data_IF_401251647683
#
_entry.id   IF_401251647683
#
_cell.length_a   1.000
_cell.length_b   1.000
_cell.length_c   1.000
_cell.angle_alpha   90.00
_cell.angle_beta   90.00
_cell.angle_gamma   90.00
#
_symmetry.space_group_name_H-M   'P 1'
#
loop_
_entity.id
_entity.type
_entity.pdbx_description
1 polymer ?
#
# COMPACT_ATOMS: atom_id res chain seq x y z
N UNK A 1 -1.09 -20.05 5.09
CA UNK A 1 -1.53 -19.31 3.89
C UNK A 1 -0.65 -18.30 4.14
N UNK A 2 0.54 -18.22 3.26
CA UNK A 2 1.46 -16.91 3.44
C UNK A 2 1.18 -16.03 2.36
N UNK A 3 0.90 -14.57 3.23
CA UNK A 3 -0.23 -13.70 2.83
C UNK A 3 1.16 -12.69 1.63
N UNK A 4 0.35 -12.31 0.55
CA UNK A 4 1.41 -11.65 -0.74
C UNK A 4 1.18 -10.09 -0.31
N UNK A 5 3.07 -9.51 -0.50
CA UNK A 5 3.15 -8.41 -0.39
C UNK A 5 2.40 -7.07 -0.89
N UNK A 6 1.20 -6.95 -0.20
CA UNK A 6 0.50 -5.87 -0.93
C UNK A 6 1.23 -4.37 0.14
N UNK A 7 1.00 -3.41 -0.99
CA UNK A 7 1.43 -1.83 -0.47
C UNK A 7 0.36 -1.33 -0.79
N UNK A 8 0.36 0.11 -0.32
CA UNK A 8 -0.46 1.05 -0.27
C UNK A 8 0.10 2.46 0.11
N UNK A 9 0.03 3.60 -0.89
CA UNK A 9 0.78 4.77 -0.60
C UNK A 9 -0.78 5.80 0.10
N UNK A 10 -0.24 6.68 0.73
CA UNK A 10 -1.05 8.15 0.79
C UNK A 10 0.22 8.59 0.31
N UNK A 11 -0.20 10.17 -0.45
CA UNK A 11 0.90 10.78 -1.36
C UNK A 11 0.48 12.14 -1.18
N UNK A 12 1.11 13.00 -1.48
CA UNK A 12 1.26 14.65 -1.07
C UNK A 12 0.01 15.29 -2.54
N UNK A 13 0.12 14.80 -3.73
CA UNK A 13 -1.18 15.27 -4.99
C UNK A 13 -0.83 14.23 -6.12
N UNK A 14 -1.50 14.35 -7.04
CA UNK A 14 -1.63 13.70 -7.84
C UNK A 14 -0.42 13.90 -9.21
N UNK A 15 0.74 14.31 -8.69
CA UNK A 15 1.83 15.11 -9.93
C UNK A 15 2.47 14.25 -9.81
N UNK A 16 3.23 14.13 -10.54
CA UNK A 16 4.96 13.32 -11.12
C UNK A 16 6.14 13.90 -9.58
N UNK A 17 5.93 15.27 -9.13
CA UNK A 17 6.21 15.85 -7.82
C UNK A 17 5.87 15.25 -6.68
N UNK A 18 4.89 14.40 -6.41
CA UNK A 18 4.23 14.34 -5.55
C UNK A 18 5.08 13.63 -3.96
N UNK A 19 5.09 13.52 -2.98
CA UNK A 19 5.91 12.83 -1.99
C UNK A 19 4.96 12.28 -1.13
N UNK A 20 5.57 10.92 -0.52
CA UNK A 20 4.91 10.07 -0.05
C UNK A 20 4.51 10.74 1.43
N UNK A 21 3.07 10.39 2.15
CA UNK A 21 3.00 11.03 3.16
C UNK A 21 2.54 10.12 4.26
N UNK A 22 1.89 8.71 3.85
CA UNK A 22 1.64 7.05 4.78
C UNK A 22 2.18 6.22 3.57
N UNK A 23 2.41 5.26 4.43
CA UNK A 23 2.68 3.97 3.86
C UNK A 23 1.75 3.05 4.42
N UNK A 24 1.45 1.84 4.17
CA UNK A 24 1.08 0.29 4.56
C UNK A 24 2.01 -0.77 3.69
N UNK A 25 1.71 -1.66 4.67
CA UNK A 25 2.29 -3.26 3.94
C UNK A 25 2.22 -4.13 4.91
N UNK A 26 1.45 -5.30 4.04
CA UNK A 26 1.57 -6.72 4.67
C UNK A 26 3.11 -7.24 4.78
N UNK A 27 2.66 -8.31 5.75
CA UNK A 27 3.42 -9.31 6.32
C UNK A 27 3.58 -10.77 5.99
N UNK A 28 4.24 -11.48 5.82
CA UNK A 28 4.11 -13.08 5.62
C UNK A 28 3.14 -13.52 6.55
N UNK A 29 3.23 -13.12 7.32
CA UNK A 29 2.55 -13.52 8.69
C UNK A 29 1.01 -13.55 8.51
N UNK A 30 0.62 -12.31 7.17
CA UNK A 30 -0.67 -11.71 7.39
C UNK A 30 -0.96 -10.79 8.30
N UNK A 31 0.18 -10.06 9.31
CA UNK A 31 0.45 -8.94 9.84
C UNK A 31 0.56 -8.01 8.63
N UNK A 32 0.05 -6.48 9.20
CA UNK A 32 0.28 -5.64 8.40
C UNK A 32 1.47 -4.59 9.14
N UNK A 33 2.01 -3.33 8.42
CA UNK A 33 2.49 -2.07 9.39
C UNK A 33 2.00 -1.19 8.48
N UNK A 34 1.89 -0.13 9.53
CA UNK A 34 0.81 1.47 8.50
C UNK A 34 1.85 2.40 9.36
N UNK A 35 2.39 3.25 8.81
CA UNK A 35 3.06 4.42 9.46
C UNK A 35 2.93 5.96 8.47
N UNK A 36 3.04 6.97 9.47
CA UNK A 36 2.90 8.20 8.55
C UNK A 36 4.68 8.62 8.19
N UNK A 37 4.75 9.34 7.07
CA UNK A 37 5.68 9.90 6.56
C UNK A 37 6.23 11.29 6.69
N UNK A 38 7.42 11.02 7.28
CA UNK A 38 8.16 12.71 7.56
C UNK A 38 8.24 13.61 6.03
N UNK A 39 7.84 14.10 5.53
CA UNK A 39 8.33 14.41 4.22
C UNK A 39 9.96 15.36 4.15
N UNK A 40 10.89 14.94 3.59
CA UNK A 40 12.21 15.72 3.30
C UNK A 40 12.16 16.69 3.31
N UNK A 41 13.05 17.70 3.58
CA UNK A 41 13.04 18.88 3.59
C UNK A 41 13.14 19.36 1.72
N UNK A 42 13.89 18.66 0.91
CA UNK A 42 13.42 18.94 -0.53
C UNK A 42 12.27 18.51 -1.09
N UNK A 43 11.23 18.51 -0.40
CA UNK A 43 9.92 17.55 -0.82
C UNK A 43 8.78 19.24 -0.51
N UNK A 44 9.30 19.74 0.78
CA UNK A 44 8.47 20.39 0.87
C UNK A 44 8.72 21.76 0.12
N UNK A 45 9.60 21.84 -0.74
CA UNK A 45 9.81 22.76 -1.94
C UNK A 45 8.62 22.86 -2.93
N UNK A 46 8.15 21.22 -3.07
CA UNK A 46 7.30 21.03 -4.14
C UNK A 46 5.70 21.42 -3.61
N UNK A 47 5.47 21.48 -2.65
CA UNK A 47 4.34 22.27 -2.05
C UNK A 47 3.75 23.42 -2.83
N UNK A 48 3.02 23.65 -2.98
CA UNK A 48 2.11 24.50 -3.73
C UNK A 48 1.50 25.75 -2.30
N UNK A 49 1.50 26.75 -2.11
CA UNK A 49 1.11 27.74 -1.13
C UNK A 49 -0.65 27.06 -0.97
N UNK A 50 -1.15 26.09 -2.14
CA UNK A 50 -2.60 25.44 -2.72
C UNK A 50 -2.72 24.04 -1.75
N UNK A 51 -1.93 24.15 -0.71
CA UNK A 51 -1.69 23.00 0.31
C UNK A 51 -3.31 22.04 0.25
N UNK A 52 -3.90 22.09 0.21
CA UNK A 52 -5.76 22.00 0.89
C UNK A 52 -5.33 20.54 -0.15
N UNK A 53 -4.77 19.85 -0.94
CA UNK A 53 -4.63 18.79 -1.26
C UNK A 53 -4.53 17.50 -0.41
N UNK A 54 -3.48 17.82 0.88
CA UNK A 54 -3.29 16.79 1.76
C UNK A 54 -4.31 16.47 3.17
N UNK A 55 -4.71 15.34 2.60
CA UNK A 55 -5.43 14.73 3.90
C UNK A 55 -4.97 15.05 5.15
N UNK A 56 -4.00 15.22 5.51
CA UNK A 56 -3.28 15.42 6.79
C UNK A 56 -2.55 17.01 6.53
N UNK A 57 -2.56 17.59 7.78
CA UNK A 57 -1.85 18.96 7.66
C UNK A 57 -0.08 18.38 7.89
N UNK A 58 0.86 19.14 7.50
CA UNK A 58 2.70 19.12 7.37
C UNK A 58 2.69 19.24 8.58
N UNK A 59 2.31 19.59 9.85
CA UNK A 59 2.94 19.77 10.97
C UNK A 59 2.24 18.27 11.65
N UNK A 60 1.41 17.85 11.32
CA UNK A 60 1.01 16.46 11.88
C UNK A 60 2.15 15.07 11.34
N UNK A 61 2.67 15.42 10.18
CA UNK A 61 3.52 14.42 9.48
C UNK A 61 4.44 15.03 9.61
N UNK A 62 5.45 16.59 10.31
CA UNK A 62 6.54 16.58 10.66
C UNK A 62 6.69 16.26 11.98
N UNK A 63 5.42 15.79 13.16
CA UNK A 63 5.10 15.33 14.26
C UNK A 63 5.27 14.40 14.54
N UNK A 64 4.47 13.20 13.60
CA UNK A 64 4.63 12.25 13.88
C UNK A 64 5.03 11.18 12.51
N UNK A 65 5.31 11.71 11.72
CA UNK A 65 5.72 10.73 10.91
C UNK A 65 7.17 9.89 11.23
N UNK A 66 7.47 9.16 10.66
CA UNK A 66 8.98 8.36 10.74
C UNK A 66 9.71 9.16 9.60
N UNK A 67 11.08 8.96 9.41
CA UNK A 67 12.43 9.01 9.04
C UNK A 67 11.90 8.26 7.37
N UNK A 68 12.16 8.96 6.19
CA UNK A 68 11.93 8.17 5.26
C UNK A 68 12.73 7.07 4.74
N UNK A 69 14.09 7.15 5.73
CA UNK A 69 14.99 6.16 5.06
C UNK A 69 14.83 5.37 6.25
N UNK A 70 14.60 5.48 7.64
CA UNK A 70 13.95 4.09 8.58
C UNK A 70 12.88 3.56 7.59
N UNK A 71 11.94 4.00 7.19
CA UNK A 71 10.79 3.38 6.71
C UNK A 71 11.15 2.42 5.55
N UNK A 72 12.36 2.72 4.30
CA UNK A 72 12.73 2.43 3.41
C UNK A 72 13.49 1.09 3.88
N UNK A 73 14.30 1.07 5.15
CA UNK A 73 14.87 -0.01 5.68
C UNK A 73 13.96 -1.22 6.12
N UNK A 74 12.97 -0.94 6.79
CA UNK A 74 12.00 -1.48 7.28
C UNK A 74 11.43 -1.99 6.81
N UNK A 75 10.99 -1.87 5.43
CA UNK A 75 9.95 -2.27 4.13
C UNK A 75 11.14 -3.31 3.48
N UNK A 76 12.17 -2.92 3.53
CA UNK A 76 13.58 -4.01 2.96
C UNK A 76 13.75 -5.16 3.98
N UNK A 77 13.76 -4.82 5.18
CA UNK A 77 14.04 -6.04 6.08
C UNK A 77 13.10 -6.87 6.55
N UNK A 78 11.59 -6.22 5.59
CA UNK A 78 10.20 -7.48 5.89
C UNK A 78 10.05 -8.05 4.70
N UNK A 79 10.77 -7.11 3.42
CA UNK A 79 10.39 -7.52 2.58
C UNK A 79 11.43 -7.08 1.18
N UNK A 80 12.63 -8.65 1.37
CA UNK A 80 13.93 -8.34 0.78
C UNK A 80 13.51 -8.40 -0.74
N UNK A 81 12.93 -9.37 -1.10
CA UNK A 81 12.93 -9.57 -2.38
C UNK A 81 11.68 -9.27 -3.14
N UNK A 82 11.23 -9.56 -4.37
CA UNK A 82 9.67 -9.95 -4.98
C UNK A 82 9.73 -8.93 -5.51
N UNK A 83 7.66 -9.16 -6.45
CA UNK A 83 7.45 -8.26 -6.47
C UNK A 83 6.09 -7.49 -5.30
N UNK A 84 6.26 -5.93 -5.43
CA UNK A 84 5.01 -5.49 -4.14
C UNK A 84 3.70 -5.42 -5.28
N UNK A 85 2.36 -5.66 -4.70
CA UNK A 85 1.44 -5.25 -5.40
C UNK A 85 0.88 -4.10 -4.49
N UNK A 86 -0.19 -3.20 -5.96
CA UNK A 86 -0.33 -2.13 -5.53
C UNK A 86 -1.66 -1.85 -6.49
N UNK A 87 -2.62 -1.30 -6.04
CA UNK A 87 -4.06 -0.56 -6.90
C UNK A 87 -3.32 0.50 -7.93
N UNK A 88 -2.26 1.30 -7.56
CA UNK A 88 -2.05 1.84 -8.63
C UNK A 88 -0.25 1.61 -8.68
N UNK A 89 0.67 0.72 -9.49
CA UNK A 89 1.05 0.75 -9.29
C UNK A 89 2.30 1.34 -9.91
N UNK A 90 2.13 2.70 -10.79
CA UNK A 90 3.19 3.18 -11.54
C UNK A 90 3.39 4.25 -10.45
N UNK A 91 1.73 4.57 -9.49
CA UNK A 91 2.27 5.76 -8.36
C UNK A 91 2.87 5.46 -7.46
N UNK A 92 2.81 4.12 -6.69
CA UNK A 92 3.04 3.08 -5.76
C UNK A 92 4.83 3.50 -6.04
N UNK A 93 4.85 3.03 -7.59
CA UNK A 93 6.92 3.03 -7.61
C UNK A 93 7.28 3.96 -7.56
N UNK A 94 6.92 5.21 -7.78
CA UNK A 94 7.40 6.67 -7.61
C UNK A 94 6.95 7.08 -6.08
N UNK A 95 6.70 6.65 -5.33
CA UNK A 95 6.46 6.82 -4.26
C UNK A 95 7.64 5.88 -3.43
N UNK A 96 7.94 4.47 -3.99
CA UNK A 96 9.35 4.02 -3.53
C UNK A 96 10.48 4.67 -3.86
N UNK A 97 10.32 4.82 -5.03
CA UNK A 97 11.60 6.18 -5.45
C UNK A 97 12.08 6.69 -4.53
N UNK A 98 11.28 7.77 -4.19
CA UNK A 98 11.21 8.41 -3.94
C UNK A 98 11.67 8.37 -2.19
N UNK A 99 11.66 7.17 -1.50
CA UNK A 99 12.04 6.56 -0.36
C UNK A 99 13.28 6.35 0.02
N UNK A 100 13.90 5.20 -1.52
CA UNK A 100 15.02 4.72 -1.67
C UNK A 100 15.96 6.36 -2.10
N UNK A 101 15.49 6.87 -3.06
CA UNK A 101 16.55 8.26 -2.78
C UNK A 101 17.05 8.50 -1.74
N UNK A 102 16.30 8.98 -1.00
CA UNK A 102 16.30 9.12 0.79
C UNK A 102 17.26 8.28 1.36
N UNK A 103 17.63 7.02 0.99
CA UNK A 103 18.95 6.02 1.64
C UNK A 103 19.94 6.51 0.49
N UNK A 104 19.80 7.08 -0.51
CA UNK A 104 20.98 7.10 -1.46
C UNK A 104 20.96 5.58 -2.40
N UNK A 105 20.06 4.58 -2.70
CA UNK A 105 19.98 3.32 -2.82
C UNK A 105 19.03 3.31 -3.76
N UNK A 106 19.37 2.82 -4.89
CA UNK A 106 18.02 1.65 -5.90
C UNK A 106 16.81 1.50 -5.74
N UNK A 107 16.12 2.37 -5.97
CA UNK A 107 15.00 1.33 -5.43
C UNK A 107 14.57 -0.08 -6.32
N UNK A 108 14.95 -1.38 -5.34
CA UNK A 108 15.29 -2.85 -5.23
C UNK A 108 13.77 -3.52 -5.74
N UNK A 109 12.37 -2.65 -5.82
CA UNK A 109 11.21 -3.44 -6.02
C UNK A 109 10.94 -2.93 -7.76
N UNK A 110 9.72 -3.62 -7.92
CA UNK A 110 8.74 -3.61 -9.13
C UNK A 110 7.22 -4.03 -8.29
N UNK A 111 6.93 -2.86 -8.94
CA UNK A 111 5.34 -2.68 -8.39
C UNK A 111 4.61 -3.48 -9.35
N UNK A 112 3.86 -4.54 -9.02
CA UNK A 112 2.78 -5.32 -10.31
C UNK A 112 1.08 -4.60 -9.60
N UNK A 113 0.26 -4.64 -10.60
CA UNK A 113 -0.76 -4.31 -10.28
C UNK A 113 -1.61 -5.46 -9.43
N UNK A 114 -2.17 -4.76 -7.99
CA UNK A 114 -3.07 -5.74 -7.18
C UNK A 114 -3.98 -6.88 -7.89
N UNK A 115 -4.91 -6.73 -8.99
CA UNK A 115 -5.55 -7.94 -9.71
C UNK A 115 -4.87 -8.94 -9.97
N UNK A 116 -3.56 -9.25 -10.44
CA UNK A 116 -2.68 -10.03 -10.62
C UNK A 116 -2.37 -11.34 -9.44
N UNK A 117 -2.63 -10.63 -8.07
CA UNK A 117 -3.06 -12.01 -7.51
C UNK A 117 -4.43 -12.66 -6.89
N UNK A 118 -5.62 -12.31 -7.91
CA UNK A 118 -6.40 -12.96 -7.76
C UNK A 118 -6.36 -14.31 -8.71
N UNK A 119 -5.63 -14.36 -10.01
CA UNK A 119 -5.51 -14.98 -10.77
C UNK A 119 -7.00 -15.31 -11.34
N UNK A 120 -7.79 -16.43 -11.27
CA UNK A 120 -8.86 -16.75 -12.28
C UNK A 120 -10.09 -16.03 -12.06
N UNK A 121 -10.29 -15.06 -10.43
CA UNK A 121 -11.30 -14.36 -9.77
C UNK A 121 -11.77 -13.61 -11.17
N UNK A 122 -13.03 -13.28 -11.38
CA UNK A 122 -13.05 -12.20 -12.29
C UNK A 122 -13.43 -10.90 -11.04
N UNK A 123 -12.79 -9.55 -12.10
CA UNK A 123 -12.87 -8.49 -11.52
C UNK A 123 -14.07 -7.98 -10.80
N UNK A 124 -15.24 -8.34 -10.92
CA UNK A 124 -16.59 -8.32 -10.88
C UNK A 124 -16.16 -8.68 -9.20
N UNK A 125 -16.12 -9.86 -8.95
CA UNK A 125 -16.58 -10.76 -7.68
C UNK A 125 -15.33 -10.10 -7.05
N UNK A 126 -13.77 -9.48 -7.16
CA UNK A 126 -13.26 -9.11 -6.53
C UNK A 126 -13.60 -7.65 -5.94
N UNK A 127 -13.63 -7.10 -7.32
CA UNK A 127 -14.58 -5.85 -6.70
C UNK A 127 -16.48 -5.65 -5.35
N UNK A 128 -16.90 -7.05 -5.97
CA UNK A 128 -18.07 -6.87 -5.05
C UNK A 128 -17.44 -6.98 -3.57
N UNK A 129 -16.56 -8.19 -3.40
CA UNK A 129 -15.73 -8.52 -2.36
C UNK A 129 -15.54 -7.20 -1.91
N UNK A 130 -14.65 -6.27 -2.47
CA UNK A 130 -13.79 -5.01 -1.24
C UNK A 130 -14.92 -4.00 -1.44
N UNK A 131 -16.11 -4.53 -1.99
CA UNK A 131 -17.06 -3.03 -1.67
C UNK A 131 -17.56 -3.76 -0.73
N UNK A 132 -18.36 -5.26 -0.13
CA UNK A 132 -18.75 -5.54 1.22
C UNK A 132 -18.17 -5.19 1.63
N UNK A 133 -16.69 -5.03 2.27
CA UNK A 133 -15.83 -5.02 3.59
C UNK A 133 -15.48 -3.63 3.69
N UNK A 134 -15.28 -2.63 2.70
CA UNK A 134 -15.75 -1.22 2.76
C UNK A 134 -16.99 -1.28 3.85
N UNK A 135 -18.25 -1.50 3.35
CA UNK A 135 -19.43 -1.10 3.79
C UNK A 135 -19.30 -2.02 4.84
N UNK A 136 -18.67 -2.95 5.64
CA UNK A 136 -18.77 -4.18 7.06
C UNK A 136 -18.19 -3.39 7.60
N UNK A 137 -17.05 -2.43 7.16
CA UNK A 137 -15.92 -2.36 8.41
C UNK A 137 -15.96 -0.08 8.46
N UNK A 138 -16.61 0.20 7.73
CA UNK A 138 -16.89 1.09 7.30
C UNK A 138 -15.11 2.20 6.62
N UNK A 139 -14.26 1.34 5.83
CA UNK A 139 -13.14 1.73 5.83
C UNK A 139 -13.18 2.62 4.64
N UNK A 140 -12.27 3.84 4.47
CA UNK A 140 -11.50 4.29 3.23
C UNK A 140 -10.74 3.93 2.59
N UNK A 141 -10.42 3.41 0.96
CA UNK A 141 -9.54 3.11 0.57
C UNK A 141 -8.49 4.39 -0.10
N UNK A 142 -8.78 5.39 0.46
CA UNK A 142 -7.79 6.70 0.32
C UNK A 142 -6.99 6.30 1.69
N UNK A 143 -6.86 6.00 2.31
CA UNK A 143 -6.13 5.73 3.90
C UNK A 143 -5.59 4.53 3.56
N UNK A 144 -4.08 4.82 3.77
CA UNK A 144 -3.32 3.67 2.92
C UNK A 144 -3.52 2.49 4.15
N UNK A 145 -3.83 2.27 5.20
CA UNK A 145 -3.59 1.17 6.22
C UNK A 145 -5.48 0.92 6.12
N UNK A 146 -6.02 1.55 5.62
CA UNK A 146 -7.36 0.92 5.74
C UNK A 146 -7.09 0.33 4.08
N UNK A 147 -6.76 0.92 3.19
CA UNK A 147 -7.26 0.03 1.90
C UNK A 147 -5.90 -1.02 1.83
N UNK A 148 -5.12 -1.68 2.74
CA UNK A 148 -4.13 -2.98 3.17
C UNK A 148 -5.02 -3.35 3.94
N UNK A 149 -5.99 -2.95 4.80
CA UNK A 149 -7.11 -3.96 5.40
C UNK A 149 -7.80 -4.30 4.54
N UNK A 150 -8.57 -3.63 3.46
CA UNK A 150 -9.78 -4.22 2.55
C UNK A 150 -9.21 -5.02 1.69
N UNK A 151 -7.95 -5.05 1.35
CA UNK A 151 -6.92 -5.71 0.33
C UNK A 151 -6.94 -7.23 0.75
N UNK A 152 -6.44 -6.97 2.74
CA UNK A 152 -6.22 -7.93 3.52
C UNK A 152 -7.50 -8.77 3.54
N UNK A 153 -8.81 -8.50 3.96
CA UNK A 153 -9.97 -8.93 3.96
C UNK A 153 -10.26 -9.08 2.60
N UNK A 154 -10.54 -8.69 1.29
CA UNK A 154 -10.64 -9.33 -0.05
C UNK A 154 -10.11 -10.73 0.12
N UNK A 155 -8.53 -10.73 -0.09
CA UNK A 155 -7.54 -11.52 -0.71
C UNK A 155 -7.84 -13.05 0.56
N UNK A 156 -8.08 -12.64 1.44
CA UNK A 156 -8.52 -13.89 2.42
C UNK A 156 -10.04 -14.73 1.76
N UNK A 157 -10.50 -13.70 2.13
CA UNK A 157 -11.92 -14.04 1.50
C UNK A 157 -11.96 -15.41 0.08
N UNK A 158 -11.89 -14.71 -0.89
CA UNK A 158 -11.65 -15.34 -2.24
C UNK A 158 -10.70 -16.44 -2.15
N UNK A 159 -9.24 -16.26 -1.48
CA UNK A 159 -8.46 -17.60 -1.04
C UNK A 159 -9.25 -18.54 -0.56
N UNK A 160 -10.16 -18.16 0.92
CA UNK A 160 -10.64 -19.76 1.46
C UNK A 160 -12.08 -20.01 0.54
N UNK A 161 -12.75 -19.43 -0.48
CA UNK A 161 -13.39 -19.77 -0.87
C UNK A 161 -12.49 -20.70 -2.30
N UNK A 162 -11.93 -20.25 -2.91
CA UNK A 162 -11.08 -21.46 -3.16
C UNK A 162 -10.67 -22.98 -2.77
N UNK A 163 -9.92 -22.95 -1.71
CA UNK A 163 -9.95 -23.86 -0.92
C UNK A 163 -11.09 -24.68 -0.56
N UNK A 164 -11.92 -23.88 -0.70
CA UNK A 164 -12.94 -25.01 -0.06
C UNK A 164 -13.81 -25.73 -1.89
N UNK A 165 -13.78 -24.95 -3.10
CA UNK A 165 -14.13 -25.63 -4.19
C UNK A 165 -13.44 -26.74 -4.21
N UNK A 166 -12.15 -26.85 -4.14
CA UNK A 166 -10.58 -27.23 -4.29
C UNK A 166 -11.03 -28.83 -3.75
N UNK A 167 -11.49 -28.34 -2.15
CA UNK A 167 -11.51 -29.36 -1.05
C UNK A 167 -12.81 -30.37 -1.28
N UNK A 168 -14.07 -29.87 -2.27
CA UNK A 168 -15.14 -30.28 -2.26
C UNK A 168 -15.54 -30.77 -3.98
N UNK A 169 -14.37 -30.87 -4.53
CA UNK A 169 -13.67 -31.81 -5.74
C UNK A 169 -13.09 -33.19 -5.50
N UNK A 170 -12.67 -33.17 -4.58
CA UNK A 170 -11.52 -34.45 -4.53
C UNK A 170 -12.24 -35.80 -3.41
N UNK A 171 -14.07 -35.15 -2.59
CA UNK A 171 -14.68 -36.18 -2.16
C UNK A 171 -15.69 -36.93 -3.68
#
# INVERSE_FOLDING_TARGET
MQFPAMIAFEYSHFEPTAFPTAVAWTLDSGLYKAVLIQPDEPWLQTLSDDSTALERPVSELLELGENPADVGQELNADRPSGPLFAEEPDMVQNMLERLFDALHLDNPYTVEPIGSLFGPWPETDIDQTRQLYMDRLDLSPHIAEQNILLWRATYAHLMQQAEIITGASDE
#
